data_IF_255423148877
#
_entry.id   IF_255423148877
#
_cell.length_a   1.000
_cell.length_b   1.000
_cell.length_c   1.000
_cell.angle_alpha   90.00
_cell.angle_beta   90.00
_cell.angle_gamma   90.00
#
_symmetry.space_group_name_H-M   'P 1'
#
loop_
_entity.id
_entity.type
_entity.pdbx_description
1 polymer ?
#
# COMPACT_ATOMS: atom_id res chain seq x y z
N UNK A 1 31.99 -72.98 -60.10
CA UNK A 1 31.62 -72.44 -58.84
C UNK A 1 31.69 -70.94 -58.76
N UNK A 2 30.50 -70.08 -58.64
CA UNK A 2 30.87 -69.10 -58.41
C UNK A 2 30.20 -68.79 -56.56
N UNK A 3 31.05 -67.72 -55.98
CA UNK A 3 31.25 -67.05 -55.41
C UNK A 3 31.18 -65.84 -55.05
N UNK A 4 29.29 -65.37 -54.87
CA UNK A 4 28.97 -63.77 -54.81
C UNK A 4 29.77 -63.47 -53.44
N UNK A 5 30.88 -62.67 -53.96
CA UNK A 5 31.50 -62.02 -52.57
C UNK A 5 30.91 -60.89 -52.18
N UNK A 6 29.60 -61.40 -51.04
CA UNK A 6 28.70 -59.68 -50.86
C UNK A 6 29.78 -58.42 -50.42
N UNK A 7 29.53 -57.57 -51.09
CA UNK A 7 30.14 -56.29 -50.68
C UNK A 7 29.54 -55.56 -49.08
N UNK A 8 30.41 -55.61 -48.03
CA UNK A 8 29.80 -55.30 -46.97
C UNK A 8 30.13 -53.88 -46.95
N UNK A 9 29.02 -52.93 -46.66
CA UNK A 9 29.70 -51.72 -46.83
C UNK A 9 29.71 -51.39 -45.52
N UNK A 10 31.29 -50.73 -45.38
CA UNK A 10 31.42 -49.84 -43.97
C UNK A 10 30.35 -48.99 -43.32
N UNK A 11 29.99 -49.44 -41.76
CA UNK A 11 29.11 -48.72 -41.09
C UNK A 11 30.09 -46.98 -40.77
N UNK A 12 29.40 -46.25 -40.91
CA UNK A 12 29.61 -44.22 -41.14
C UNK A 12 30.08 -44.49 -39.36
N UNK A 13 30.96 -43.57 -39.06
CA UNK A 13 30.96 -43.52 -37.70
C UNK A 13 30.29 -42.62 -37.15
N UNK A 14 29.92 -42.98 -35.97
CA UNK A 14 29.05 -42.34 -34.94
C UNK A 14 29.28 -40.36 -35.31
N UNK A 15 28.07 -40.10 -36.09
CA UNK A 15 28.32 -38.61 -36.14
C UNK A 15 27.77 -37.54 -34.53
N UNK A 16 28.56 -36.85 -33.65
CA UNK A 16 28.13 -36.60 -32.60
C UNK A 16 26.68 -35.23 -32.67
N UNK A 17 25.60 -35.92 -32.58
CA UNK A 17 24.59 -34.72 -32.97
C UNK A 17 24.26 -34.17 -31.61
N UNK A 18 24.86 -33.43 -31.14
CA UNK A 18 24.88 -32.18 -30.07
C UNK A 18 23.74 -31.06 -31.17
N UNK A 19 22.93 -31.38 -31.42
CA UNK A 19 21.45 -30.32 -32.48
C UNK A 19 21.70 -28.99 -31.87
N UNK A 20 22.51 -28.53 -30.62
CA UNK A 20 22.91 -27.10 -30.43
C UNK A 20 24.13 -27.15 -30.33
N UNK A 21 25.11 -26.18 -30.49
CA UNK A 21 26.76 -25.53 -29.95
C UNK A 21 26.45 -25.17 -28.82
N UNK A 22 27.27 -25.53 -28.15
CA UNK A 22 26.95 -25.48 -26.57
C UNK A 22 27.39 -23.54 -26.21
N UNK A 23 27.80 -22.89 -27.22
CA UNK A 23 27.91 -21.51 -27.55
C UNK A 23 26.23 -21.11 -27.78
N UNK A 24 25.53 -21.96 -28.02
CA UNK A 24 23.74 -21.52 -28.61
C UNK A 24 23.21 -21.38 -27.38
N UNK A 25 23.40 -22.31 -26.61
CA UNK A 25 23.04 -22.92 -25.08
C UNK A 25 23.35 -21.08 -24.56
N UNK A 26 24.49 -20.98 -24.24
CA UNK A 26 25.32 -19.63 -23.50
C UNK A 26 24.40 -18.71 -23.78
N UNK A 27 24.13 -17.98 -25.45
CA UNK A 27 23.60 -17.16 -25.67
C UNK A 27 21.58 -17.15 -25.61
N UNK A 28 21.45 -18.26 -25.32
CA UNK A 28 20.30 -18.29 -25.17
C UNK A 28 19.76 -18.14 -23.69
N UNK A 29 20.22 -18.59 -23.05
CA UNK A 29 20.16 -18.32 -21.35
C UNK A 29 20.77 -17.12 -21.10
N UNK A 30 21.70 -16.35 -21.58
CA UNK A 30 21.85 -15.06 -21.47
C UNK A 30 21.23 -14.07 -21.95
N UNK A 31 20.30 -14.72 -23.02
CA UNK A 31 19.18 -13.73 -23.76
C UNK A 31 17.81 -13.56 -22.71
N UNK A 32 17.49 -14.76 -22.02
CA UNK A 32 16.48 -15.19 -21.13
C UNK A 32 16.61 -14.61 -20.22
N UNK A 33 17.48 -14.65 -19.67
CA UNK A 33 18.16 -14.02 -18.04
C UNK A 33 17.71 -12.48 -18.24
N UNK A 34 18.35 -11.60 -19.49
CA UNK A 34 17.96 -10.62 -20.03
C UNK A 34 16.11 -9.88 -20.37
N UNK A 35 15.59 -10.86 -20.96
CA UNK A 35 14.00 -10.84 -20.89
C UNK A 35 13.74 -10.59 -19.67
N UNK A 36 14.13 -11.48 -18.59
CA UNK A 36 13.02 -11.81 -16.93
C UNK A 36 13.87 -10.34 -16.74
N UNK A 37 15.48 -10.03 -16.66
CA UNK A 37 15.21 -8.68 -15.97
C UNK A 37 14.98 -7.48 -16.67
N UNK A 38 14.93 -7.26 -18.29
CA UNK A 38 13.99 -6.14 -18.36
C UNK A 38 12.53 -6.01 -18.16
N UNK A 39 12.03 -7.71 -18.00
CA UNK A 39 10.46 -7.31 -17.70
C UNK A 39 10.45 -7.35 -16.01
N UNK A 40 11.43 -7.71 -15.33
CA UNK A 40 11.18 -7.27 -13.88
C UNK A 40 11.33 -5.81 -13.86
N UNK A 41 12.41 -5.04 -14.48
CA UNK A 41 12.35 -3.69 -14.54
C UNK A 41 11.28 -2.58 -15.03
N UNK A 42 10.95 -3.45 -16.21
CA UNK A 42 9.89 -2.48 -16.75
C UNK A 42 8.85 -2.70 -15.78
N UNK A 43 7.95 -3.57 -15.21
CA UNK A 43 7.05 -4.43 -14.08
C UNK A 43 7.52 -3.40 -12.95
N UNK A 44 8.54 -3.14 -12.31
CA UNK A 44 8.69 -2.10 -11.09
C UNK A 44 8.62 -0.85 -11.47
N UNK A 45 9.10 -0.62 -13.26
CA UNK A 45 9.39 0.83 -13.17
C UNK A 45 7.49 1.53 -14.04
N UNK A 46 6.62 0.19 -14.12
CA UNK A 46 5.30 0.59 -14.00
C UNK A 46 4.38 0.37 -13.14
N UNK A 47 4.79 -0.21 -11.80
CA UNK A 47 4.72 -0.10 -10.32
C UNK A 47 5.14 1.38 -9.74
N UNK A 48 6.34 2.07 -10.15
CA UNK A 48 6.47 3.44 -9.93
C UNK A 48 6.00 4.30 -10.84
N UNK A 49 4.60 4.13 -11.36
CA UNK A 49 3.58 4.90 -11.35
C UNK A 49 3.95 6.19 -10.14
N UNK A 50 4.07 7.05 -10.70
CA UNK A 50 4.25 8.40 -9.76
C UNK A 50 2.21 8.18 -9.96
N UNK A 51 1.82 7.82 -8.44
CA UNK A 51 0.78 7.90 -7.89
C UNK A 51 0.29 9.63 -8.07
N UNK A 52 -0.54 9.80 -8.78
CA UNK A 52 -1.14 11.28 -8.82
C UNK A 52 -1.13 11.80 -7.62
N UNK A 53 -0.42 12.55 -7.52
CA UNK A 53 0.10 13.27 -6.33
C UNK A 53 -1.45 13.81 -5.22
N UNK A 54 -2.24 12.94 -4.75
CA UNK A 54 -3.39 12.76 -4.03
C UNK A 54 -2.86 13.88 -3.08
N UNK A 55 -3.59 14.78 -2.60
CA UNK A 55 -3.13 15.63 -1.24
C UNK A 55 -3.21 15.20 -0.44
N UNK A 56 -2.40 15.11 0.82
CA UNK A 56 -2.80 14.30 2.02
C UNK A 56 -4.14 14.28 2.24
N UNK A 57 -5.44 15.29 2.26
CA UNK A 57 -6.46 15.12 1.99
C UNK A 57 -7.30 14.41 1.39
N UNK A 58 -7.36 14.33 -0.16
CA UNK A 58 -8.10 13.11 -1.02
C UNK A 58 -7.61 12.34 -0.47
N UNK A 59 -6.40 11.93 -0.04
CA UNK A 59 -5.54 10.34 0.30
C UNK A 59 -6.31 9.99 1.62
N UNK A 60 -6.82 10.73 2.66
CA UNK A 60 -7.29 10.63 3.21
C UNK A 60 -9.27 10.20 3.41
N UNK A 61 -9.62 11.03 2.34
CA UNK A 61 -11.18 10.77 2.45
C UNK A 61 -11.36 9.53 1.59
N UNK A 62 -10.27 9.17 0.29
CA UNK A 62 -10.92 7.99 0.02
C UNK A 62 -9.68 6.90 0.95
N UNK A 63 -9.14 6.62 1.74
CA UNK A 63 -8.73 5.63 2.79
C UNK A 63 -10.27 5.64 3.65
N UNK A 64 -11.04 6.75 4.13
CA UNK A 64 -11.99 6.73 4.81
C UNK A 64 -13.28 6.19 4.07
N UNK A 65 -12.79 6.13 3.08
CA UNK A 65 -14.14 5.80 1.84
C UNK A 65 -14.22 4.30 1.85
N UNK A 66 -12.71 4.02 1.86
CA UNK A 66 -12.63 2.60 1.78
C UNK A 66 -12.64 1.55 3.68
N UNK A 67 -12.69 2.24 4.52
CA UNK A 67 -13.08 1.69 5.85
C UNK A 67 -14.57 1.60 6.07
N UNK A 68 -15.17 2.95 5.78
CA UNK A 68 -16.51 2.83 5.55
C UNK A 68 -17.52 1.49 5.23
N UNK A 69 -16.87 1.14 3.78
CA UNK A 69 -17.62 0.00 3.12
C UNK A 69 -16.97 -1.55 4.29
N UNK A 70 -15.94 -1.39 5.44
CA UNK A 70 -15.44 -2.48 6.32
C UNK A 70 -15.97 -2.45 7.74
N UNK A 71 -17.22 -1.70 7.68
CA UNK A 71 -17.75 -1.37 9.40
C UNK A 71 -18.56 -2.38 9.79
N UNK A 72 -19.37 -2.99 9.16
CA UNK A 72 -19.78 -4.34 9.65
C UNK A 72 -19.01 -5.70 9.65
N UNK A 73 -17.89 -5.38 9.12
CA UNK A 73 -16.97 -6.65 8.88
C UNK A 73 -15.60 -6.79 9.88
N UNK A 74 -14.97 -5.53 10.38
CA UNK A 74 -14.19 -4.93 10.99
C UNK A 74 -14.73 -4.89 12.98
N UNK A 75 -14.28 -5.91 13.91
CA UNK A 75 -14.65 -5.23 15.30
C UNK A 75 -14.17 -3.97 15.60
N UNK A 76 -15.36 -2.71 16.42
CA UNK A 76 -15.06 -1.93 16.36
C UNK A 76 -14.05 -1.12 17.05
N UNK A 77 -13.49 -1.85 18.08
CA UNK A 77 -11.71 -1.90 18.31
C UNK A 77 -11.14 -1.56 16.94
N UNK A 78 -10.83 -2.51 16.27
CA UNK A 78 -10.06 -2.89 15.05
C UNK A 78 -10.15 -1.48 14.36
N UNK A 79 -11.31 -1.06 14.16
CA UNK A 79 -11.85 -0.02 13.28
C UNK A 79 -11.55 1.27 13.75
N UNK A 80 -11.54 1.83 15.17
CA UNK A 80 -11.28 2.73 15.38
C UNK A 80 -9.88 3.13 15.87
N UNK A 81 -9.19 1.92 15.37
CA UNK A 81 -7.28 2.24 15.73
C UNK A 81 -7.28 2.61 14.15
N UNK A 82 -7.60 2.16 13.12
CA UNK A 82 -7.27 2.26 11.49
C UNK A 82 -7.69 3.89 11.16
N UNK A 83 -8.93 4.19 11.81
CA UNK A 83 -9.51 4.88 11.44
C UNK A 83 -8.75 6.55 12.16
N UNK A 84 -8.61 6.20 13.24
CA UNK A 84 -7.50 7.09 13.80
C UNK A 84 -5.75 7.31 13.21
N UNK A 85 -5.60 6.36 12.66
CA UNK A 85 -4.22 5.89 11.76
C UNK A 85 -4.33 6.79 11.23
N UNK A 86 -5.12 6.86 10.17
CA UNK A 86 -5.45 7.32 8.83
C UNK A 86 -5.45 9.37 8.95
N UNK A 87 -6.28 9.54 10.06
CA UNK A 87 -6.57 11.13 10.57
C UNK A 87 -5.33 11.49 10.93
N UNK A 88 -4.84 10.94 11.92
CA UNK A 88 -3.22 11.00 12.47
C UNK A 88 -1.90 11.06 10.98
N UNK A 89 -2.02 10.23 10.24
CA UNK A 89 -1.84 10.72 9.03
C UNK A 89 -1.53 11.44 8.36
N UNK A 90 -2.70 11.56 8.29
CA UNK A 90 -3.49 13.28 6.92
C UNK A 90 -3.32 14.15 7.57
N UNK A 91 -3.45 14.56 8.80
CA UNK A 91 -2.92 15.64 9.58
C UNK A 91 -1.11 15.69 9.68
N UNK A 92 -0.29 15.23 10.15
CA UNK A 92 0.70 15.06 9.92
C UNK A 92 1.35 15.53 8.93
N UNK A 93 0.75 15.13 7.75
CA UNK A 93 1.40 14.82 6.22
C UNK A 93 0.85 16.39 6.04
N UNK A 94 -0.25 16.67 5.58
CA UNK A 94 -0.78 17.88 5.50
C UNK A 94 -0.36 18.92 6.35
N UNK A 95 0.40 19.21 7.47
CA UNK A 95 1.10 20.28 8.51
C UNK A 95 2.54 19.65 8.78
N UNK A 96 2.85 19.02 7.75
CA UNK A 96 4.44 18.46 7.75
C UNK A 96 4.78 18.32 9.39
N UNK A 97 3.66 17.31 10.21
CA UNK A 97 4.87 17.12 11.83
C UNK A 97 5.84 16.07 11.86
N UNK A 98 6.52 16.10 13.00
CA UNK A 98 7.33 14.96 13.17
C UNK A 98 6.20 13.67 13.11
N UNK A 99 6.70 12.85 12.42
CA UNK A 99 5.82 11.46 12.39
C UNK A 99 6.60 10.99 13.51
N UNK A 100 5.85 10.84 14.56
CA UNK A 100 6.86 10.11 15.97
C UNK A 100 5.48 9.44 16.93
N UNK A 101 5.50 8.66 17.59
CA UNK A 101 5.10 7.79 18.22
C UNK A 101 4.19 8.64 19.32
N UNK A 102 3.88 9.88 18.98
CA UNK A 102 3.15 10.27 20.12
C UNK A 102 1.58 9.54 21.14
N UNK A 103 1.39 9.79 22.15
CA UNK A 103 0.38 9.87 22.67
C UNK A 103 -0.92 10.73 21.54
N UNK A 104 -2.15 10.50 22.32
CA UNK A 104 -3.43 11.37 21.90
C UNK A 104 -2.76 13.22 21.86
N UNK A 105 -2.38 12.94 23.73
CA UNK A 105 -2.50 14.12 24.30
C UNK A 105 -1.08 14.89 23.79
N UNK A 106 0.03 14.35 23.40
CA UNK A 106 0.83 14.89 23.03
C UNK A 106 0.97 15.57 21.67
N UNK A 107 0.14 14.77 20.91
CA UNK A 107 -0.25 14.99 19.36
C UNK A 107 -1.27 16.43 19.34
N UNK A 108 -2.14 16.42 20.38
CA UNK A 108 -2.79 18.01 20.26
C UNK A 108 -2.17 18.99 20.91
N UNK A 109 -1.15 18.42 21.49
CA UNK A 109 -0.22 19.80 21.88
C UNK A 109 0.58 20.42 20.94
N UNK A 110 0.81 19.38 20.29
CA UNK A 110 2.18 19.74 19.37
C UNK A 110 1.24 20.28 17.96
N UNK A 111 -0.12 19.68 17.55
CA UNK A 111 -0.88 20.97 17.02
C UNK A 111 -1.62 22.15 17.12
N UNK A 112 -1.42 22.10 18.71
CA UNK A 112 -1.94 23.83 19.69
C UNK A 112 -1.18 24.12 18.69
N UNK A 113 0.24 24.09 19.51
CA UNK A 113 1.43 24.96 19.13
C UNK A 113 2.10 25.18 17.26
N UNK A 114 1.72 24.33 16.48
CA UNK A 114 2.39 24.23 15.55
C UNK A 114 1.14 24.08 13.79
N UNK A 115 0.03 24.03 14.04
CA UNK A 115 -0.97 24.18 12.81
C UNK A 115 -2.08 25.30 13.21
N UNK A 116 -2.15 26.16 12.12
CA UNK A 116 -3.18 26.96 11.85
C UNK A 116 -4.48 26.27 11.79
N UNK A 117 -4.99 25.61 13.05
CA UNK A 117 -6.18 24.93 12.47
C UNK A 117 -7.19 25.95 13.51
N UNK A 118 -8.24 26.08 13.56
CA UNK A 118 -9.18 26.80 14.37
C UNK A 118 -9.64 25.85 15.90
N UNK A 119 -9.96 26.93 16.71
CA UNK A 119 -10.51 26.54 17.88
C UNK A 119 -11.36 25.19 17.47
N UNK A 120 -12.36 25.46 16.77
CA UNK A 120 -13.56 24.34 16.13
C UNK A 120 -12.63 22.77 15.85
N UNK A 121 -11.87 23.31 14.81
CA UNK A 121 -11.53 21.92 14.11
C UNK A 121 -10.87 21.08 15.17
N UNK A 122 -9.68 22.01 16.09
CA UNK A 122 -8.56 21.01 17.26
C UNK A 122 -9.61 20.16 18.25
N UNK A 123 -10.97 21.39 18.70
CA UNK A 123 -12.11 20.51 19.51
C UNK A 123 -12.62 19.60 18.45
N UNK A 124 -12.99 19.76 17.08
CA UNK A 124 -13.56 18.15 16.59
C UNK A 124 -12.25 17.12 16.63
N UNK A 125 -11.07 17.24 16.25
CA UNK A 125 -9.80 16.66 16.42
C UNK A 125 -9.41 15.69 17.73
N UNK A 126 -10.26 16.62 18.56
CA UNK A 126 -9.81 16.06 20.27
C UNK A 126 -11.20 15.15 20.67
N UNK A 127 -12.29 15.44 20.21
CA UNK A 127 -13.49 14.87 20.79
C UNK A 127 -12.87 13.30 20.06
N UNK A 128 -13.18 13.75 18.63
CA UNK A 128 -12.67 12.37 17.82
C UNK A 128 -11.55 11.41 18.25
N UNK A 129 -10.33 11.85 18.85
CA UNK A 129 -9.55 11.15 19.72
C UNK A 129 -9.57 10.41 21.19
N UNK A 130 -10.56 11.10 21.49
CA UNK A 130 -10.65 10.89 23.01
C UNK A 130 -11.92 9.46 23.16
N UNK A 131 -12.67 9.72 21.91
CA UNK A 131 -13.85 8.84 21.37
C UNK A 131 -13.17 7.14 21.29
N UNK A 132 -12.21 7.59 20.22
CA UNK A 132 -11.07 6.73 19.66
C UNK A 132 -10.21 5.77 21.01
N UNK A 133 -9.91 6.53 21.90
CA UNK A 133 -9.25 5.88 23.46
C UNK A 133 -10.23 5.62 24.55
N UNK A 134 -11.47 5.91 24.30
CA UNK A 134 -12.08 5.06 25.39
C UNK A 134 -13.01 3.80 24.43
N UNK A 135 -12.78 3.59 23.66
CA UNK A 135 -12.94 2.22 22.51
C UNK A 135 -11.71 1.75 22.51
N UNK A 136 -10.53 1.81 22.80
CA UNK A 136 -9.13 1.29 23.19
C UNK A 136 -9.14 0.75 24.02
N UNK A 137 -8.89 1.59 25.23
CA UNK A 137 -8.92 1.65 26.47
C UNK A 137 -9.62 1.44 27.67
N UNK A 138 -10.96 1.95 27.53
CA UNK A 138 -11.79 1.73 28.89
C UNK A 138 -12.39 0.77 28.63
N UNK A 139 -12.60 -0.62 27.96
CA UNK A 139 -13.04 -1.70 27.96
C UNK A 139 -14.56 -1.17 27.61
N UNK A 140 -14.93 -0.09 26.82
CA UNK A 140 -16.09 -0.22 26.01
C UNK A 140 -16.24 -1.10 25.33
N UNK A 141 -17.98 -1.65 25.82
CA UNK A 141 -18.20 -2.11 24.40
C UNK A 141 -18.61 -1.63 23.41
N UNK A 142 -18.02 -0.89 22.58
CA UNK A 142 -18.51 -0.62 21.62
C UNK A 142 -19.19 -1.52 19.99
N UNK A 143 -20.30 -0.77 20.06
CA UNK A 143 -20.77 -1.51 18.86
C UNK A 143 -20.59 -0.79 16.95
N UNK A 144 -21.26 -1.17 16.01
CA UNK A 144 -21.30 -1.01 14.87
C UNK A 144 -21.75 0.55 14.42
N UNK A 145 -22.49 0.96 15.59
CA UNK A 145 -22.90 2.28 15.92
C UNK A 145 -21.58 3.28 15.77
N UNK A 146 -21.35 2.90 17.11
CA UNK A 146 -19.94 3.96 17.18
C UNK A 146 -19.18 3.63 15.75
N UNK A 147 -18.34 3.13 15.51
CA UNK A 147 -18.14 2.57 14.04
C UNK A 147 -18.45 3.50 13.29
N UNK A 148 -19.84 3.98 12.86
CA UNK A 148 -20.54 4.94 11.98
C UNK A 148 -20.13 6.55 12.62
N UNK A 149 -20.12 6.79 14.09
CA UNK A 149 -20.61 7.72 14.46
C UNK A 149 -18.82 8.35 14.58
N UNK A 150 -17.74 7.17 14.28
CA UNK A 150 -16.43 7.48 14.46
C UNK A 150 -16.15 7.73 12.72
N UNK A 151 -16.60 7.12 12.00
CA UNK A 151 -15.90 7.76 10.41
C UNK A 151 -16.81 8.75 9.57
N UNK A 152 -18.14 9.35 10.42
CA UNK A 152 -18.33 10.54 10.26
C UNK A 152 -17.96 11.54 10.78
N UNK A 153 -17.83 11.58 12.18
CA UNK A 153 -16.80 12.54 12.90
C UNK A 153 -15.85 12.80 11.76
N UNK A 154 -14.98 11.96 11.53
CA UNK A 154 -13.76 11.56 10.87
C UNK A 154 -13.95 12.10 9.82
N UNK A 155 -14.77 11.93 8.82
CA UNK A 155 -14.88 12.72 7.40
C UNK A 155 -15.28 14.09 7.58
N UNK A 156 -15.78 14.52 8.42
CA UNK A 156 -16.45 15.88 8.73
C UNK A 156 -15.24 16.55 9.13
N UNK A 157 -14.14 16.31 9.79
CA UNK A 157 -13.25 16.78 9.67
C UNK A 157 -12.38 17.17 8.32
N UNK A 158 -12.22 15.82 7.59
CA UNK A 158 -11.48 15.96 7.00
C UNK A 158 -11.89 16.95 5.60
N UNK A 159 -13.30 16.75 5.66
CA UNK A 159 -14.12 17.81 4.73
C UNK A 159 -14.28 19.13 4.61
N UNK A 160 -14.45 19.16 6.52
CA UNK A 160 -14.77 20.56 7.33
C UNK A 160 -13.73 21.66 6.92
N UNK A 161 -12.26 21.05 6.78
CA UNK A 161 -11.25 22.16 6.32
C UNK A 161 -11.60 23.20 5.46
N UNK A 162 -12.06 23.72 4.66
CA UNK A 162 -12.61 24.37 3.81
C UNK A 162 -13.96 25.23 4.14
N UNK A 163 -14.47 25.81 4.64
CA UNK A 163 -15.38 27.06 4.70
C UNK A 163 -13.99 28.32 5.22
N UNK A 164 -13.31 28.86 4.37
CA UNK A 164 -13.12 29.81 3.95
C UNK A 164 -12.87 30.27 3.10
N UNK A 165 -12.53 30.55 1.63
CA UNK A 165 -11.83 31.07 0.80
C UNK A 165 -11.55 32.46 1.45
N UNK A 166 -10.06 32.81 1.00
CA UNK A 166 -9.42 34.34 0.87
C UNK A 166 -9.18 34.53 -0.58
#
# INVERSE_FOLDING_TARGET
MTFLAQEFHDIAPPVDYFLLKPWMVFCAVAATLLLIGLAIWLLKWWRRRPAEVLTPRERAIEQLARMEGQIETLPPYQFSIRVSDILRRYVTEQYQLPVTRQTSVEFLNTLASTSPFSADEQTLLGDFLNRCDLIKFARYDATTADSRLLIEEANRFVKGGALAPA
#
